data_IF_256326246780
#
_entry.id   IF_256326246780
#
_cell.length_a   1.000
_cell.length_b   1.000
_cell.length_c   1.000
_cell.angle_alpha   90.00
_cell.angle_beta   90.00
_cell.angle_gamma   90.00
#
_symmetry.space_group_name_H-M   'P 1'
#
loop_
_entity.id
_entity.type
_entity.pdbx_description
1 polymer ?
#
# COMPACT_ATOMS: atom_id res chain seq x y z
N UNK A 1 -0.81 25.63 -5.06
CA UNK A 1 0.32 26.09 -5.81
C UNK A 1 1.08 26.74 -3.92
N UNK A 2 1.11 26.14 -3.46
CA UNK A 2 1.73 26.75 -1.31
C UNK A 2 2.49 25.92 -1.01
N UNK A 3 3.73 25.31 -1.34
CA UNK A 3 4.58 24.68 -0.39
C UNK A 3 5.97 24.62 -0.62
N UNK A 4 6.17 25.71 -1.52
CA UNK A 4 7.69 26.46 -1.19
C UNK A 4 7.83 27.46 -0.48
N UNK A 5 7.61 26.97 0.82
CA UNK A 5 7.80 28.39 1.60
C UNK A 5 9.09 28.10 2.36
N UNK A 6 9.83 27.40 2.42
CA UNK A 6 10.95 27.34 2.17
C UNK A 6 11.79 26.78 1.40
N UNK A 7 12.80 27.39 0.89
CA UNK A 7 13.65 27.06 -0.33
C UNK A 7 14.47 25.79 0.00
N UNK A 8 13.27 24.96 0.38
CA UNK A 8 13.80 23.33 0.59
C UNK A 8 13.79 22.25 -0.64
N UNK A 9 14.42 21.65 -1.27
CA UNK A 9 13.99 20.86 -2.72
C UNK A 9 12.69 19.81 -2.09
N UNK A 10 11.63 19.23 -3.38
CA UNK A 10 10.41 18.09 -2.78
C UNK A 10 11.23 17.15 -2.29
N UNK A 11 11.88 16.74 -2.19
CA UNK A 11 12.91 15.77 -1.92
C UNK A 11 13.18 16.18 -0.35
N UNK A 12 13.56 16.83 -0.01
CA UNK A 12 14.18 17.05 1.07
C UNK A 12 12.37 17.14 2.11
N UNK A 13 11.77 17.77 1.26
CA UNK A 13 10.31 18.25 1.96
C UNK A 13 9.69 17.00 2.66
N UNK A 14 9.65 15.92 1.27
CA UNK A 14 8.97 14.60 1.81
C UNK A 14 10.37 13.51 2.67
N UNK A 15 11.49 13.88 2.78
CA UNK A 15 12.11 13.43 3.83
C UNK A 15 11.42 13.64 5.06
N UNK A 16 11.89 14.72 4.95
CA UNK A 16 10.90 15.22 6.59
C UNK A 16 10.21 15.07 7.02
N UNK A 17 9.13 15.21 5.96
CA UNK A 17 8.02 14.34 6.35
C UNK A 17 7.64 12.46 6.72
N UNK A 18 8.51 12.12 5.97
CA UNK A 18 8.71 10.86 6.10
C UNK A 18 9.16 10.35 7.37
N UNK A 19 10.43 11.15 8.00
CA UNK A 19 11.15 11.08 9.30
C UNK A 19 10.16 11.15 10.15
N UNK A 20 9.62 12.47 10.24
CA UNK A 20 8.51 12.73 11.11
C UNK A 20 7.70 11.05 11.39
N UNK A 21 6.85 10.86 10.46
CA UNK A 21 6.28 9.93 10.64
C UNK A 21 6.54 8.77 10.77
N UNK A 22 7.77 8.40 10.55
CA UNK A 22 8.64 7.43 11.04
C UNK A 22 8.74 6.91 12.63
N UNK A 23 9.21 8.69 12.79
CA UNK A 23 9.54 8.44 14.76
C UNK A 23 7.95 8.38 15.37
N UNK A 24 6.51 8.80 14.82
CA UNK A 24 5.62 9.17 15.31
C UNK A 24 5.02 7.61 15.42
N UNK A 25 5.25 6.64 13.98
CA UNK A 25 4.88 5.36 14.57
C UNK A 25 5.35 4.45 14.74
N UNK A 26 6.85 4.99 14.98
CA UNK A 26 7.74 3.82 15.76
C UNK A 26 7.47 4.01 17.61
N UNK A 27 7.03 5.28 17.98
CA UNK A 27 6.40 5.42 19.30
C UNK A 27 5.42 3.84 19.90
N UNK A 28 4.91 3.68 18.87
CA UNK A 28 3.54 2.37 19.03
C UNK A 28 4.10 1.18 18.18
N UNK A 29 4.50 1.03 17.37
CA UNK A 29 5.02 0.11 16.43
C UNK A 29 6.31 -0.38 16.48
N UNK A 30 6.60 -1.64 17.38
CA UNK A 30 8.11 -1.84 17.02
C UNK A 30 8.68 -3.11 15.69
N UNK A 31 9.59 -2.34 15.32
CA UNK A 31 10.39 -2.98 14.29
C UNK A 31 9.46 -3.27 12.98
N UNK A 32 8.53 -2.11 12.67
CA UNK A 32 8.11 -1.76 11.65
C UNK A 32 8.50 -0.70 10.25
N UNK A 33 9.69 -0.65 10.53
CA UNK A 33 10.46 0.69 10.03
C UNK A 33 10.16 0.06 8.29
N UNK A 34 10.43 -1.02 7.80
CA UNK A 34 10.22 -1.09 6.02
C UNK A 34 8.70 -1.38 5.67
N UNK A 35 7.70 -1.46 7.11
CA UNK A 35 6.06 -1.49 6.70
C UNK A 35 5.94 -0.04 6.32
N UNK A 36 5.59 0.66 7.24
CA UNK A 36 5.86 2.13 7.43
C UNK A 36 6.13 3.03 6.44
N UNK A 37 7.62 2.33 5.43
CA UNK A 37 8.00 2.94 4.66
C UNK A 37 7.47 2.76 3.03
N UNK A 38 6.95 1.34 2.94
CA UNK A 38 5.87 0.74 2.04
C UNK A 38 4.78 1.10 1.65
N UNK A 39 4.25 1.87 3.28
CA UNK A 39 2.99 2.61 3.24
C UNK A 39 3.35 4.33 2.77
N UNK A 40 4.30 4.18 2.87
CA UNK A 40 4.30 5.79 2.63
C UNK A 40 4.64 5.91 1.45
N UNK A 41 5.61 5.19 0.40
CA UNK A 41 5.60 4.37 -1.12
C UNK A 41 4.09 4.93 -1.27
N UNK A 42 3.33 3.56 -1.26
CA UNK A 42 2.22 3.40 -1.45
C UNK A 42 1.21 5.02 -1.30
N UNK A 43 1.25 5.60 0.00
CA UNK A 43 0.35 6.87 -0.05
C UNK A 43 0.81 7.84 -1.61
N UNK A 44 1.90 7.69 -1.24
CA UNK A 44 2.76 8.96 -1.78
C UNK A 44 2.62 9.04 -3.74
N UNK A 45 2.64 7.61 -4.00
CA UNK A 45 2.44 7.35 -4.95
C UNK A 45 0.62 6.76 -5.60
N UNK A 46 -0.30 7.02 -4.82
CA UNK A 46 -1.34 7.20 -4.78
C UNK A 46 -2.09 5.67 -4.90
N UNK A 47 -1.56 4.89 -4.41
CA UNK A 47 -1.57 3.40 -4.46
C UNK A 47 -2.04 2.84 -2.95
N UNK A 48 -2.37 1.67 -3.25
CA UNK A 48 -2.96 0.95 -1.82
C UNK A 48 -2.07 -0.32 -1.42
N UNK A 49 -1.94 -0.85 -0.55
CA UNK A 49 -0.86 -1.97 0.18
C UNK A 49 -1.95 -3.38 0.44
N UNK A 50 -1.30 -4.09 0.06
CA UNK A 50 -1.65 -5.79 0.74
C UNK A 50 -0.96 -6.37 1.55
N UNK A 51 -1.53 -7.13 2.39
CA UNK A 51 -0.53 -7.05 3.73
C UNK A 51 -0.88 -8.39 4.01
N UNK A 52 0.13 -10.05 3.51
CA UNK A 52 0.03 -11.24 3.61
C UNK A 52 0.29 -11.29 5.38
N UNK A 53 -0.03 -12.02 5.72
CA UNK A 53 0.19 -12.60 7.15
C UNK A 53 -0.93 -13.48 8.22
N UNK A 54 0.10 -13.99 8.85
CA UNK A 54 -0.95 -14.48 10.20
C UNK A 54 -1.65 -13.65 11.14
N UNK A 55 -2.61 -13.97 11.80
CA UNK A 55 -2.90 -13.03 13.07
C UNK A 55 -2.15 -12.61 13.58
N UNK A 56 -2.26 -11.27 14.18
CA UNK A 56 -1.78 -10.88 15.54
C UNK A 56 -0.30 -9.75 15.62
N UNK A 57 -0.02 -9.46 14.23
CA UNK A 57 1.32 -9.01 14.08
C UNK A 57 1.30 -7.49 14.22
N UNK A 58 0.34 -7.13 14.88
CA UNK A 58 0.02 -5.67 15.39
C UNK A 58 0.01 -4.73 13.76
N UNK A 59 -0.57 -5.32 12.69
CA UNK A 59 -1.18 -4.17 11.56
C UNK A 59 -2.74 -3.48 11.96
N UNK A 60 -3.41 -3.80 12.63
CA UNK A 60 -4.64 -2.36 13.06
C UNK A 60 -3.95 -1.40 13.99
N UNK A 61 -2.65 -1.54 14.84
CA UNK A 61 -1.85 -0.88 15.61
C UNK A 61 -1.38 0.19 14.74
N UNK A 62 -0.73 -0.62 13.70
CA UNK A 62 0.20 -0.04 12.37
C UNK A 62 -0.75 1.45 11.71
N UNK A 63 -1.99 0.33 11.71
CA UNK A 63 -2.76 1.54 10.35
C UNK A 63 -3.68 2.91 11.51
N UNK A 64 -3.92 2.12 13.05
CA UNK A 64 -4.31 3.65 13.52
C UNK A 64 -3.12 4.55 13.97
N UNK A 65 -1.87 3.84 14.26
CA UNK A 65 -0.78 5.29 14.29
C UNK A 65 -0.53 5.78 13.54
N UNK A 66 -0.44 4.90 12.12
CA UNK A 66 -0.54 6.06 10.37
C UNK A 66 -1.77 6.90 10.68
N UNK A 67 -2.73 6.63 10.72
CA UNK A 67 -3.78 7.28 10.78
C UNK A 67 -3.71 9.00 11.89
N UNK A 68 -3.55 8.75 12.78
CA UNK A 68 -3.67 9.42 14.08
C UNK A 68 -2.03 10.32 13.64
N UNK A 69 -1.06 9.78 12.95
CA UNK A 69 -0.15 10.38 12.80
C UNK A 69 -0.05 11.66 11.42
N UNK A 70 -1.08 11.76 11.10
CA UNK A 70 -1.82 12.13 9.51
C UNK A 70 -2.85 13.21 10.09
N UNK A 71 -3.21 13.28 11.16
CA UNK A 71 -4.58 13.27 11.90
C UNK A 71 -5.58 13.24 10.93
N UNK A 72 -5.67 12.21 10.17
CA UNK A 72 -6.70 11.60 9.50
C UNK A 72 -8.09 10.25 10.35
N UNK A 73 -8.70 10.15 9.73
CA UNK A 73 -9.42 9.30 10.21
C UNK A 73 -9.60 8.08 9.90
N UNK A 74 -9.56 6.77 10.91
CA UNK A 74 -9.20 5.56 10.48
C UNK A 74 -10.57 4.31 10.80
N UNK A 75 -10.82 3.25 9.88
CA UNK A 75 -11.31 2.66 10.02
C UNK A 75 -11.59 1.38 10.05
N UNK A 76 -11.83 0.27 10.71
CA UNK A 76 -11.65 -1.21 9.80
C UNK A 76 -12.56 -1.78 9.62
N UNK A 77 -12.64 -2.64 8.08
CA UNK A 77 -13.52 -3.32 8.03
C UNK A 77 -12.93 -5.15 8.00
N UNK A 78 -13.89 -5.49 8.93
CA UNK A 78 -13.30 -6.82 8.91
C UNK A 78 -14.73 -7.63 7.97
N UNK A 79 -13.75 -8.46 6.75
CA UNK A 79 -14.47 -9.26 5.68
C UNK A 79 -15.29 -10.78 6.28
N UNK A 80 -16.40 -10.79 5.92
CA UNK A 80 -16.62 -11.71 6.42
C UNK A 80 -17.63 -12.58 4.78
N UNK A 81 -18.14 -13.54 5.00
CA UNK A 81 -18.74 -14.25 3.63
C UNK A 81 -20.45 -13.80 3.87
N UNK A 82 -21.21 -12.81 4.33
CA UNK A 82 -22.23 -12.08 4.99
C UNK A 82 -22.13 -10.67 4.43
N UNK A 83 -20.85 -10.17 4.80
CA UNK A 83 -20.57 -8.91 4.71
C UNK A 83 -21.21 -8.41 2.82
N UNK A 84 -21.76 -7.33 3.00
CA UNK A 84 -22.53 -6.95 1.80
C UNK A 84 -21.71 -5.58 1.21
N UNK A 85 -21.84 -5.36 -0.09
CA UNK A 85 -21.22 -3.59 -0.65
C UNK A 85 -21.93 -2.45 0.00
N UNK A 86 -23.23 -2.56 0.81
CA UNK A 86 -23.44 -1.39 1.11
C UNK A 86 -23.29 -1.47 2.50
N UNK A 87 -22.68 -2.77 3.04
CA UNK A 87 -21.69 -2.40 4.49
C UNK A 87 -20.47 -1.80 4.57
N UNK A 88 -19.66 -1.69 3.28
CA UNK A 88 -18.70 -1.11 2.73
C UNK A 88 -18.55 0.32 2.31
N UNK A 89 -19.53 0.65 1.30
CA UNK A 89 -19.71 1.76 0.47
C UNK A 89 -20.40 2.48 1.24
N UNK A 90 -21.41 2.08 2.11
CA UNK A 90 -22.94 3.00 2.70
C UNK A 90 -24.41 2.50 1.79
N UNK A 91 -25.20 3.11 2.45
CA UNK A 91 -26.66 3.19 1.86
C UNK A 91 -27.13 4.64 2.36
N UNK A 92 -28.58 4.38 1.60
CA UNK A 92 -29.24 5.60 1.80
C UNK A 92 -30.45 4.71 2.47
N UNK A 93 -31.07 5.55 3.56
CA UNK A 93 -32.01 4.88 4.60
C UNK A 93 -33.06 5.99 4.93
N UNK A 94 -34.33 5.42 4.51
CA UNK A 94 -35.30 6.18 4.70
C UNK A 94 -35.85 6.92 6.45
N UNK A 95 -35.41 8.13 6.89
CA UNK A 95 -34.98 8.94 8.01
C UNK A 95 -36.74 8.96 8.44
N UNK A 96 -37.31 8.66 9.19
CA UNK A 96 -38.76 8.52 9.68
C UNK A 96 -39.17 9.98 10.07
N UNK A 97 -37.80 10.58 10.61
CA UNK A 97 -37.82 12.16 11.06
C UNK A 97 -38.23 13.29 9.73
N UNK A 98 -37.37 12.45 9.29
CA UNK A 98 -36.98 13.94 8.40
C UNK A 98 -38.00 13.58 6.47
N UNK A 99 -38.53 12.62 7.06
CA UNK A 99 -39.34 12.18 5.55
C UNK A 99 -38.52 12.05 4.15
N UNK A 100 -37.17 11.82 4.45
CA UNK A 100 -36.37 11.93 3.31
C UNK A 100 -35.41 10.25 3.24
N UNK A 101 -34.91 9.88 1.99
CA UNK A 101 -33.79 9.49 1.97
C UNK A 101 -32.81 10.03 2.67
N UNK A 102 -31.56 9.31 3.73
CA UNK A 102 -30.35 10.31 4.00
C UNK A 102 -29.51 9.15 3.91
N UNK A 103 -28.31 9.45 3.01
CA UNK A 103 -27.03 8.99 3.17
C UNK A 103 -26.57 8.79 4.18
N UNK A 104 -26.46 7.83 4.90
CA UNK A 104 -24.82 7.17 5.30
C UNK A 104 -24.04 6.64 5.34
N UNK A 105 -23.09 7.05 5.51
CA UNK A 105 -21.89 6.57 4.93
C UNK A 105 -20.78 5.44 5.21
N UNK A 106 -20.24 4.48 4.37
CA UNK A 106 -19.99 3.46 4.74
C UNK A 106 -18.55 3.64 5.70
N UNK A 107 -18.00 2.64 6.02
CA UNK A 107 -16.84 2.97 7.06
C UNK A 107 -15.69 2.82 6.01
N UNK A 108 -15.75 2.57 4.63
CA UNK A 108 -14.44 3.05 3.79
C UNK A 108 -14.69 4.49 3.71
N UNK A 109 -15.39 5.07 3.85
CA UNK A 109 -15.07 6.92 3.81
C UNK A 109 -14.44 7.24 5.07
N UNK A 110 -13.28 6.77 4.65
CA UNK A 110 -11.92 7.49 5.82
C UNK A 110 -10.69 7.62 4.97
N UNK A 111 -9.72 8.13 5.97
CA UNK A 111 -8.30 7.92 5.69
C UNK A 111 -7.49 6.96 4.94
N UNK A 112 -7.62 6.11 6.16
CA UNK A 112 -6.70 4.69 6.06
C UNK A 112 -8.09 3.90 6.83
N UNK A 113 -8.16 2.91 5.63
CA UNK A 113 -9.17 1.61 6.14
C UNK A 113 -8.21 0.63 5.79
N UNK A 114 -8.12 0.00 6.82
CA UNK A 114 -8.02 -1.47 7.23
C UNK A 114 -8.83 -2.47 6.83
N UNK A 115 -8.68 -3.18 5.80
CA UNK A 115 -9.90 -4.20 5.44
C UNK A 115 -9.36 -5.36 5.79
N UNK A 116 -9.44 -6.16 6.60
CA UNK A 116 -9.12 -7.63 6.82
C UNK A 116 -9.98 -8.71 6.60
N UNK A 117 -9.09 -9.51 5.85
CA UNK A 117 -9.30 -10.67 5.33
C UNK A 117 -10.40 -10.55 3.94
N UNK A 118 -10.06 -9.71 3.00
CA UNK A 118 -10.83 -9.64 2.31
C UNK A 118 -10.71 -10.95 1.46
N UNK A 119 -10.40 -11.95 1.56
CA UNK A 119 -10.81 -13.12 0.47
C UNK A 119 -11.82 -13.66 1.37
N UNK A 120 -12.27 -13.40 2.27
CA UNK A 120 -13.51 -13.96 2.56
C UNK A 120 -14.39 -13.56 2.03
N UNK A 121 -15.16 -12.09 1.64
CA UNK A 121 -16.22 -11.93 1.70
C UNK A 121 -16.35 -11.83 -0.11
N UNK A 122 -17.45 -11.70 -0.56
CA UNK A 122 -18.12 -12.83 -2.24
C UNK A 122 -17.04 -11.64 -3.05
N UNK A 123 -17.21 -11.84 -4.17
CA UNK A 123 -16.79 -11.11 -5.36
C UNK A 123 -16.84 -10.18 -5.49
N UNK A 124 -18.46 -9.73 -5.20
CA UNK A 124 -19.65 -8.76 -5.45
C UNK A 124 -18.72 -7.82 -4.30
N UNK A 125 -18.48 -8.06 -2.95
CA UNK A 125 -18.09 -7.19 -2.11
C UNK A 125 -17.08 -6.81 -1.78
N UNK A 126 -16.16 -7.72 -2.84
CA UNK A 126 -14.30 -7.59 -3.08
C UNK A 126 -14.54 -6.20 -4.21
N UNK A 127 -15.19 -6.52 -5.39
CA UNK A 127 -15.40 -5.41 -6.13
C UNK A 127 -15.91 -4.28 -5.98
N UNK A 128 -16.48 -3.92 -5.10
CA UNK A 128 -17.13 -2.77 -4.46
C UNK A 128 -16.19 -2.17 -3.94
N UNK A 129 -15.26 -3.01 -3.19
CA UNK A 129 -13.84 -2.18 -2.42
C UNK A 129 -12.99 -1.64 -3.38
N UNK A 130 -12.28 -2.44 -4.24
CA UNK A 130 -12.08 -2.29 -5.30
C UNK A 130 -12.24 -1.25 -6.74
N UNK A 131 -13.20 -1.13 -6.98
CA UNK A 131 -13.83 0.10 -7.48
C UNK A 131 -13.37 1.39 -6.60
N UNK A 132 -14.07 1.42 -5.26
CA UNK A 132 -13.78 2.43 -4.60
C UNK A 132 -12.61 2.99 -4.62
N UNK A 133 -11.49 2.28 -4.42
CA UNK A 133 -10.09 2.16 -4.29
C UNK A 133 -9.62 2.77 -5.94
N UNK A 134 -9.80 2.35 -6.96
CA UNK A 134 -9.28 2.78 -8.08
C UNK A 134 -10.22 4.33 -8.13
N UNK A 135 -11.62 4.67 -7.98
CA UNK A 135 -12.56 5.73 -8.56
C UNK A 135 -11.86 6.50 -7.38
N UNK A 136 -11.60 6.33 -6.45
CA UNK A 136 -11.26 7.13 -5.26
C UNK A 136 -12.76 7.84 -4.87
N UNK A 137 -13.97 7.73 -4.98
CA UNK A 137 -15.42 7.81 -4.68
C UNK A 137 -16.08 6.87 -4.66
N UNK A 138 -17.39 6.86 -3.87
CA UNK A 138 -18.69 5.53 -4.32
C UNK A 138 -19.58 6.31 -4.85
N UNK A 139 -20.32 5.56 -5.70
CA UNK A 139 -21.50 5.71 -6.25
C UNK A 139 -22.96 4.80 -5.32
N UNK A 140 -24.12 5.87 -4.54
CA UNK A 140 -24.74 4.81 -4.39
C UNK A 140 -26.43 5.73 -5.22
N UNK A 141 -27.06 4.68 -5.64
CA UNK A 141 -28.45 4.92 -5.82
C UNK A 141 -27.71 6.38 -7.13
N UNK A 142 -27.22 6.02 -7.87
CA UNK A 142 -26.79 7.10 -8.66
C UNK A 142 -26.03 8.47 -8.66
N UNK A 143 -25.91 8.97 -6.94
CA UNK A 143 -24.99 9.71 -6.63
C UNK A 143 -24.06 9.39 -6.28
N UNK A 144 -22.67 10.40 -6.87
CA UNK A 144 -21.34 9.69 -6.59
C UNK A 144 -20.84 10.67 -5.39
N UNK A 145 -19.75 10.07 -4.33
CA UNK A 145 -19.53 11.06 -3.54
C UNK A 145 -17.75 10.26 -3.59
N UNK A 146 -17.15 11.88 -3.60
CA UNK A 146 -15.53 11.43 -3.30
C UNK A 146 -15.31 11.24 -2.10
N UNK A 147 -13.63 10.31 -1.97
CA UNK A 147 -13.51 9.72 -1.10
C UNK A 147 -12.40 10.52 -0.47
N UNK A 148 -12.27 10.70 1.32
CA UNK A 148 -11.55 11.86 1.63
C UNK A 148 -10.00 11.75 1.33
N UNK A 149 -9.15 12.78 1.28
CA UNK A 149 -8.04 12.85 0.42
C UNK A 149 -6.83 13.32 1.92
N UNK A 150 -6.26 12.29 1.97
CA UNK A 150 -5.22 11.22 1.36
C UNK A 150 -6.14 10.37 1.52
N UNK A 151 -6.30 8.89 0.91
CA UNK A 151 -7.10 8.03 0.86
C UNK A 151 -5.89 7.05 0.46
N UNK A 152 -6.05 5.59 1.61
CA UNK A 152 -5.36 4.53 1.88
C UNK A 152 -6.08 3.28 2.07
N UNK A 153 -6.15 2.23 1.33
CA UNK A 153 -6.39 0.90 1.73
C UNK A 153 -5.30 0.14 1.97
N UNK A 154 -5.42 -0.50 3.44
CA UNK A 154 -4.39 -1.29 3.67
C UNK A 154 -5.03 -2.70 3.93
N UNK A 155 -5.03 -3.85 3.03
CA UNK A 155 -6.17 -4.94 2.80
C UNK A 155 -5.29 -6.47 3.48
N UNK A 156 -5.56 -7.03 4.46
CA UNK A 156 -5.39 -8.72 4.26
C UNK A 156 -5.71 -9.31 3.83
N UNK A 157 -4.49 -10.16 3.41
CA UNK A 157 -4.95 -11.46 2.93
C UNK A 157 -4.42 -13.18 3.84
N UNK A 158 -5.16 -13.39 4.27
CA UNK A 158 -4.93 -14.98 4.90
C UNK A 158 -4.84 -16.05 3.84
N UNK A 159 -3.44 -16.25 3.38
CA UNK A 159 -3.35 -17.44 2.48
C UNK A 159 -3.59 -19.16 2.78
N UNK A 160 -3.77 -19.55 4.38
CA UNK A 160 -3.98 -20.26 5.28
C UNK A 160 -5.45 -21.19 5.12
N UNK A 161 -6.30 -19.91 4.84
CA UNK A 161 -7.89 -20.73 4.99
C UNK A 161 -8.34 -20.91 4.00
N UNK A 162 -8.65 -22.30 3.45
CA UNK A 162 -9.08 -22.87 2.72
C UNK A 162 -10.52 -23.11 2.19
N UNK A 163 -11.10 -22.69 3.11
CA UNK A 163 -12.51 -23.10 3.28
C UNK A 163 -13.43 -21.54 3.41
N UNK A 164 -13.97 -21.54 2.70
CA UNK A 164 -15.25 -20.12 2.41
C UNK A 164 -14.49 -19.30 2.42
N UNK A 165 -12.97 -19.45 1.80
CA UNK A 165 -12.56 -18.03 1.01
C UNK A 165 -12.87 -18.16 -0.71
N UNK A 166 -12.77 -16.55 -1.40
CA UNK A 166 -12.99 -16.20 -2.63
C UNK A 166 -11.65 -15.37 -3.01
N UNK A 167 -10.37 -16.26 -3.24
CA UNK A 167 -9.30 -15.67 -3.78
C UNK A 167 -9.55 -14.17 -4.89
N UNK A 168 -8.50 -13.00 -4.82
CA UNK A 168 -8.91 -12.44 -5.52
C UNK A 168 -8.02 -12.89 -6.99
N UNK A 169 -8.94 -12.27 -8.19
CA UNK A 169 -8.61 -12.79 -9.68
C UNK A 169 -6.85 -11.60 -9.65
N UNK A 170 -6.66 -12.20 -10.54
CA UNK A 170 -5.01 -11.06 -10.62
C UNK A 170 -4.97 -10.07 -10.99
N UNK A 171 -6.04 -9.52 -11.82
CA UNK A 171 -6.67 -7.92 -12.48
C UNK A 171 -7.22 -6.93 -11.46
N UNK A 172 -7.61 -8.17 -9.71
CA UNK A 172 -7.69 -7.51 -9.01
C UNK A 172 -6.43 -6.86 -7.75
N UNK A 173 -5.73 -7.80 -7.72
CA UNK A 173 -4.15 -7.44 -7.28
C UNK A 173 -3.31 -6.79 -7.66
N UNK A 174 -3.46 -6.63 -9.29
CA UNK A 174 -2.88 -5.26 -9.64
C UNK A 174 -3.14 -4.31 -9.07
N UNK A 175 -4.17 -3.82 -8.83
CA UNK A 175 -4.99 -2.70 -8.22
C UNK A 175 -3.99 -2.27 -6.60
N UNK A 176 -3.51 -3.31 -6.43
CA UNK A 176 -2.54 -2.76 -5.21
C UNK A 176 -1.55 -2.51 -5.49
N UNK A 177 -0.53 -1.53 -4.98
CA UNK A 177 0.87 -1.06 -5.34
C UNK A 177 1.55 -1.89 -4.55
N UNK A 178 1.46 -2.31 -3.91
CA UNK A 178 2.86 -3.35 -2.45
C UNK A 178 1.87 -3.75 -2.20
N UNK A 179 2.91 -4.62 -2.06
CA UNK A 179 2.43 -6.15 -1.24
C UNK A 179 3.54 -6.40 -0.34
N UNK A 180 3.22 -6.79 0.81
CA UNK A 180 4.31 -6.97 2.03
C UNK A 180 3.70 -7.93 2.83
N UNK A 181 4.55 -8.67 3.11
CA UNK A 181 4.72 -9.99 4.02
C UNK A 181 5.26 -9.47 5.68
N UNK A 182 4.20 -9.54 6.51
CA UNK A 182 4.95 -9.16 7.91
C UNK A 182 5.02 -10.46 8.67
N UNK A 183 6.02 -10.81 8.90
CA UNK A 183 6.13 -12.31 9.53
C UNK A 183 6.37 -11.66 10.50
N UNK A 184 6.30 -12.62 12.21
CA UNK A 184 6.59 -12.54 13.54
C UNK A 184 8.00 -11.59 13.86
N UNK A 185 7.52 -10.69 14.89
CA UNK A 185 8.25 -10.05 14.95
C UNK A 185 9.91 -10.62 15.64
N UNK A 186 10.95 -10.56 15.93
CA UNK A 186 11.80 -10.85 16.20
C UNK A 186 11.71 -10.88 17.89
N UNK A 187 12.76 -11.62 18.43
CA UNK A 187 13.05 -11.81 20.18
C UNK A 187 13.19 -10.56 20.54
N UNK A 188 13.82 -9.67 20.01
CA UNK A 188 14.02 -8.23 20.88
C UNK A 188 12.79 -7.36 20.17
N UNK A 189 12.21 -7.57 19.76
CA UNK A 189 11.15 -6.62 19.13
C UNK A 189 10.10 -7.10 19.86
N UNK A 190 9.97 -8.33 20.06
CA UNK A 190 8.41 -8.88 20.69
C UNK A 190 9.06 -8.60 22.55
N UNK A 191 9.87 -8.48 23.07
CA UNK A 191 10.02 -8.06 24.49
C UNK A 191 10.06 -6.35 24.51
N UNK A 192 10.20 -5.63 23.39
CA UNK A 192 9.98 -4.25 23.34
C UNK A 192 8.74 -4.19 23.15
N UNK A 193 8.19 -4.55 22.81
CA UNK A 193 6.47 -5.21 22.64
C UNK A 193 5.88 -5.21 24.06
N UNK A 194 6.30 -6.08 24.79
CA UNK A 194 6.04 -6.37 26.10
C UNK A 194 6.28 -4.77 27.23
N UNK A 195 7.33 -4.60 26.89
CA UNK A 195 7.55 -3.60 27.63
C UNK A 195 6.67 -2.11 27.25
N UNK A 196 6.38 -1.93 25.97
CA UNK A 196 5.88 -0.99 25.68
C UNK A 196 4.50 -1.04 25.88
N UNK A 197 4.01 -2.10 25.89
CA UNK A 197 2.76 -2.12 26.70
C UNK A 197 2.41 -2.50 28.35
N UNK A 198 3.45 -2.69 28.88
CA UNK A 198 2.87 -2.63 30.19
C UNK A 198 2.21 -1.34 31.03
N UNK A 199 2.01 -0.27 30.41
CA UNK A 199 1.67 1.12 30.99
C UNK A 199 0.62 0.93 29.97
N UNK A 200 -0.31 2.36 29.85
CA UNK A 200 -0.85 2.87 28.76
C UNK A 200 -0.80 2.59 27.73
N UNK A 201 -1.95 2.43 26.88
CA UNK A 201 -1.76 2.21 25.23
C UNK A 201 -0.83 3.08 24.89
N UNK A 202 0.37 3.51 23.87
CA UNK A 202 0.89 4.43 23.47
C UNK A 202 0.29 4.92 22.51
N UNK A 203 -0.58 4.11 21.87
CA UNK A 203 -1.58 5.18 20.86
C UNK A 203 -2.21 6.62 21.20
N UNK A 204 -2.62 6.41 22.16
CA UNK A 204 -3.04 7.63 22.92
C UNK A 204 -2.37 9.00 22.90
N UNK A 205 -0.75 8.35 22.71
CA UNK A 205 0.14 9.69 23.05
C UNK A 205 0.48 10.14 21.50
N UNK A 206 -0.07 9.61 20.68
CA UNK A 206 0.47 9.98 19.07
C UNK A 206 -0.63 11.08 18.96
N UNK A 207 0.34 12.05 18.48
CA UNK A 207 -0.15 13.67 17.91
C UNK A 207 0.01 13.46 16.44
N UNK A 208 -1.12 14.38 15.54
CA UNK A 208 -0.63 14.46 14.35
C UNK A 208 0.62 15.05 14.48
N UNK A 209 1.85 14.66 13.08
CA UNK A 209 3.26 15.17 12.96
C UNK A 209 3.35 15.50 11.46
N UNK A 210 2.14 15.22 10.59
CA UNK A 210 2.09 15.77 9.51
C UNK A 210 0.59 15.63 8.73
N UNK A 211 -0.16 16.91 8.40
CA UNK A 211 -1.61 17.10 8.07
C UNK A 211 -1.66 16.04 6.49
N UNK A 212 -2.89 15.64 6.40
CA UNK A 212 -3.59 14.79 5.43
C UNK A 212 -3.27 15.61 4.13
N UNK A 213 -3.54 17.35 3.85
CA UNK A 213 -3.31 18.28 2.90
C UNK A 213 -1.93 18.14 2.68
N UNK A 214 -0.77 18.43 3.69
CA UNK A 214 0.75 18.22 3.43
C UNK A 214 0.92 17.17 2.76
N UNK A 215 0.28 15.91 2.83
CA UNK A 215 0.85 14.51 2.34
C UNK A 215 0.38 14.48 0.47
N UNK A 216 -0.74 15.36 0.78
CA UNK A 216 -1.52 15.50 -0.94
C UNK A 216 -0.52 16.24 -1.26
N UNK A 217 -0.34 17.47 -1.01
CA UNK A 217 1.07 18.14 -1.69
C UNK A 217 2.63 17.74 -2.03
N UNK A 218 3.24 16.57 -1.29
CA UNK A 218 3.69 15.82 -1.45
C UNK A 218 3.92 15.16 -2.44
N UNK A 219 2.79 14.23 -2.40
CA UNK A 219 2.28 13.37 -3.56
C UNK A 219 2.70 14.17 -4.93
N UNK A 220 1.97 15.07 -4.68
CA UNK A 220 1.82 15.92 -5.83
C UNK A 220 3.25 16.37 -6.22
N UNK A 221 3.90 16.87 -5.81
CA UNK A 221 5.36 17.15 -5.90
C UNK A 221 6.37 16.10 -6.63
N UNK A 222 6.00 14.98 -6.31
CA UNK A 222 6.71 13.65 -6.31
C UNK A 222 6.87 13.51 -7.83
N UNK A 223 6.30 13.96 -9.15
CA UNK A 223 6.68 14.12 -10.27
C UNK A 223 8.42 14.98 -10.27
N UNK A 224 8.22 15.86 -9.53
CA UNK A 224 9.74 16.42 -9.90
C UNK A 224 10.77 15.84 -9.54
N UNK A 225 10.86 14.42 -9.21
CA UNK A 225 12.13 13.31 -8.51
C UNK A 225 12.57 12.93 -9.84
N UNK A 226 13.75 13.09 -10.29
CA UNK A 226 14.41 12.90 -11.67
C UNK A 226 14.35 11.39 -11.20
N UNK A 227 14.14 10.95 -13.21
CA UNK A 227 14.60 9.57 -13.17
C UNK A 227 15.27 9.35 -14.86
N UNK A 228 16.42 9.09 -14.47
CA UNK A 228 17.57 9.08 -15.46
C UNK A 228 16.88 8.33 -16.79
N UNK A 229 16.72 8.39 -18.08
CA UNK A 229 16.09 7.07 -18.91
C UNK A 229 16.84 5.73 -18.80
N UNK A 230 18.00 5.72 -18.63
CA UNK A 230 18.62 4.30 -18.06
C UNK A 230 18.05 3.75 -17.16
N UNK A 231 17.56 4.62 -15.93
CA UNK A 231 17.13 4.02 -14.78
C UNK A 231 15.04 3.56 -15.05
N UNK A 232 15.25 4.34 -15.79
CA UNK A 232 13.37 4.27 -16.40
C UNK A 232 14.10 3.03 -17.40
N UNK A 233 14.97 3.10 -18.35
CA UNK A 233 14.80 1.43 -19.39
C UNK A 233 15.00 0.18 -18.11
N UNK A 234 15.44 0.31 -17.17
CA UNK A 234 16.14 -0.78 -16.33
C UNK A 234 14.95 -1.49 -15.62
N UNK A 235 13.56 -0.47 -15.49
CA UNK A 235 12.61 -0.61 -14.70
C UNK A 235 11.47 -1.52 -15.61
N UNK A 236 11.65 -1.41 -16.92
CA UNK A 236 10.95 -1.48 -17.95
C UNK A 236 11.66 -3.28 -18.30
N UNK A 237 12.95 -3.29 -18.20
CA UNK A 237 13.73 -4.37 -18.38
C UNK A 237 13.20 -5.36 -17.42
N UNK A 238 13.29 -5.13 -16.33
CA UNK A 238 12.87 -6.31 -15.40
C UNK A 238 11.49 -6.57 -15.41
N UNK A 239 10.61 -5.42 -16.15
CA UNK A 239 9.01 -6.23 -16.02
C UNK A 239 8.90 -6.86 -17.04
N UNK A 240 9.35 -6.47 -18.72
CA UNK A 240 9.64 -7.26 -19.94
C UNK A 240 10.19 -8.85 -19.59
N UNK A 241 11.50 -8.54 -18.86
CA UNK A 241 12.01 -9.78 -18.31
C UNK A 241 10.92 -11.29 -17.57
N UNK A 242 9.90 -10.75 -16.33
CA UNK A 242 8.79 -11.25 -16.32
C UNK A 242 8.19 -12.13 -17.15
N UNK A 243 7.61 -11.24 -18.21
CA UNK A 243 7.13 -11.52 -19.83
C UNK A 243 7.58 -12.61 -20.54
N UNK A 244 8.82 -12.81 -20.24
CA UNK A 244 9.62 -13.71 -21.20
C UNK A 244 9.89 -14.84 -20.60
N UNK A 245 9.86 -14.55 -19.36
CA UNK A 245 10.56 -15.76 -18.61
C UNK A 245 9.67 -16.90 -18.11
N UNK A 246 10.02 -18.21 -18.98
CA UNK A 246 9.13 -19.68 -19.35
C UNK A 246 9.29 -20.43 -17.66
N UNK A 247 9.18 -19.59 -16.59
CA UNK A 247 8.61 -19.80 -14.98
C UNK A 247 7.07 -19.30 -14.87
N UNK A 248 6.74 -18.49 -15.74
CA UNK A 248 5.41 -17.85 -15.61
C UNK A 248 4.51 -17.98 -16.97
N UNK A 249 3.41 -18.12 -16.12
CA UNK A 249 2.22 -18.75 -16.87
C UNK A 249 1.72 -16.72 -17.43
N UNK A 250 1.55 -16.15 -16.57
CA UNK A 250 1.02 -14.47 -16.83
C UNK A 250 2.68 -13.74 -15.97
N UNK A 251 2.89 -13.01 -17.19
CA UNK A 251 4.05 -11.76 -16.30
C UNK A 251 3.30 -10.56 -16.30
N UNK A 252 4.02 -9.79 -15.25
CA UNK A 252 3.82 -8.42 -14.98
C UNK A 252 3.23 -7.41 -16.37
N UNK A 253 2.03 -6.69 -15.76
CA UNK A 253 1.36 -5.98 -16.50
C UNK A 253 2.03 -4.62 -17.40
N UNK A 254 1.89 -3.80 -17.96
CA UNK A 254 2.63 -1.93 -18.62
C UNK A 254 2.00 -1.10 -16.82
N UNK A 255 1.07 -1.47 -16.90
CA UNK A 255 0.62 -0.85 -15.28
C UNK A 255 1.71 -1.20 -14.15
N UNK A 256 2.11 -2.34 -14.11
CA UNK A 256 3.26 -3.36 -13.05
C UNK A 256 4.53 -1.97 -13.51
N UNK A 257 4.82 -1.04 -14.44
CA UNK A 257 5.90 -0.85 -15.00
C UNK A 257 5.76 0.38 -14.22
N UNK A 258 4.83 0.88 -14.71
CA UNK A 258 4.45 2.70 -14.30
C UNK A 258 4.36 2.17 -12.56
N UNK A 259 3.72 1.58 -11.95
CA UNK A 259 3.22 1.22 -10.76
C UNK A 259 5.37 1.51 -9.85
N UNK A 260 5.97 0.39 -10.79
CA UNK A 260 7.23 0.31 -9.88
C UNK A 260 7.90 1.24 -10.35
N UNK A 261 8.13 2.29 -11.79
CA UNK A 261 8.44 3.56 -11.49
C UNK A 261 8.21 4.77 -10.65
N UNK A 262 6.97 4.75 -10.20
CA UNK A 262 6.39 5.51 -9.18
C UNK A 262 6.56 5.60 -8.05
N UNK A 263 6.85 4.02 -7.61
CA UNK A 263 7.25 3.65 -6.05
C UNK A 263 8.95 4.09 -6.11
N UNK A 264 9.54 3.73 -7.13
CA UNK A 264 10.82 4.52 -7.32
C UNK A 264 11.29 5.82 -7.27
N UNK A 265 10.50 6.50 -7.28
CA UNK A 265 10.50 8.25 -6.98
C UNK A 265 10.17 8.00 -5.51
N UNK A 266 9.00 7.13 -5.22
CA UNK A 266 8.77 7.83 -3.76
C UNK A 266 9.62 7.38 -2.55
N UNK A 267 10.16 6.10 -2.84
CA UNK A 267 11.61 5.77 -2.23
C UNK A 267 12.60 6.47 -2.34
N UNK A 268 13.31 7.04 -3.54
CA UNK A 268 14.18 7.75 -3.47
C UNK A 268 14.13 9.45 -2.68
N UNK A 269 12.40 9.95 -3.09
CA UNK A 269 12.40 10.94 -1.89
C UNK A 269 12.19 10.97 -0.51
N UNK A 270 11.54 9.57 -0.12
CA UNK A 270 11.62 9.23 1.12
C UNK A 270 12.94 9.15 1.80
N UNK A 271 13.82 8.70 0.88
CA UNK A 271 15.70 8.86 1.44
C UNK A 271 15.80 10.21 1.33
N UNK A 272 15.36 11.13 1.06
CA UNK A 272 15.90 12.04 0.97
C UNK A 272 16.99 12.70 -0.39
N UNK A 273 16.54 11.84 -1.85
CA UNK A 273 17.01 12.19 -3.14
C UNK A 273 16.12 12.58 -4.10
N UNK A 274 16.96 13.64 -4.56
CA UNK A 274 15.97 13.93 -5.43
C UNK A 274 16.00 13.29 -7.08
N UNK A 275 16.78 12.39 -6.78
CA UNK A 275 16.88 11.13 -8.05
C UNK A 275 16.55 9.84 -7.78
N UNK A 276 15.84 9.51 -9.27
CA UNK A 276 16.01 7.85 -8.65
C UNK A 276 17.27 6.70 -8.80
N UNK A 277 17.83 5.68 -8.02
CA UNK A 277 18.59 5.15 -8.23
C UNK A 277 17.96 3.74 -9.24
N UNK A 278 19.09 2.94 -9.65
CA UNK A 278 18.51 1.46 -9.88
C UNK A 278 18.39 0.94 -8.77
N UNK A 279 18.64 0.91 -7.30
CA UNK A 279 18.80 0.22 -6.21
C UNK A 279 17.26 0.33 -6.12
N UNK A 280 16.62 1.50 -6.36
CA UNK A 280 15.10 1.74 -5.84
C UNK A 280 14.28 0.75 -6.36
N UNK A 281 14.10 0.61 -7.54
CA UNK A 281 13.97 -0.07 -8.63
C UNK A 281 13.99 -1.74 -8.39
N UNK A 282 15.34 -2.00 -7.77
CA UNK A 282 15.57 -3.09 -7.36
C UNK A 282 14.85 -3.83 -6.25
N UNK A 283 14.87 -3.03 -5.56
CA UNK A 283 14.13 -3.05 -3.65
C UNK A 283 12.83 -3.01 -4.31
N UNK A 284 12.06 -2.41 -4.68
CA UNK A 284 10.54 -2.27 -5.11
C UNK A 284 10.02 -3.10 -6.21
N UNK A 285 10.93 -3.90 -6.75
CA UNK A 285 10.60 -4.96 -7.60
C UNK A 285 10.05 -6.18 -6.80
N UNK A 286 10.44 -6.66 -5.89
CA UNK A 286 9.47 -7.64 -4.67
C UNK A 286 8.10 -7.10 -4.16
N UNK A 287 8.19 -6.11 -3.65
CA UNK A 287 6.71 -5.40 -3.38
C UNK A 287 5.88 -5.26 -4.53
N UNK A 288 6.45 -4.69 -5.44
CA UNK A 288 5.74 -4.29 -6.63
C UNK A 288 5.41 -5.36 -7.79
N UNK A 289 6.05 -6.19 -8.02
CA UNK A 289 5.66 -6.68 -8.50
C UNK A 289 5.31 -8.46 -8.61
N UNK A 290 5.71 -9.05 -7.44
CA UNK A 290 5.62 -10.59 -7.15
C UNK A 290 3.96 -10.95 -7.04
N UNK A 291 2.95 -9.95 -6.25
CA UNK A 291 1.64 -10.07 -6.98
C UNK A 291 1.00 -10.05 -7.72
N UNK A 292 1.75 -9.78 -8.85
CA UNK A 292 1.51 -9.44 -10.34
C UNK A 292 1.61 -10.87 -11.72
N UNK A 293 2.18 -11.25 -10.77
CA UNK A 293 2.78 -12.80 -11.70
C UNK A 293 2.13 -14.21 -11.31
N UNK A 294 1.84 -14.93 -12.60
CA UNK A 294 1.17 -15.85 -12.12
C UNK A 294 2.44 -17.11 -12.60
N UNK A 295 2.67 -17.92 -11.63
CA UNK A 295 3.86 -19.44 -11.99
C UNK A 295 3.15 -19.78 -12.95
N UNK A 296 3.80 -20.44 -13.93
CA UNK A 296 3.35 -21.76 -14.16
C UNK A 296 3.25 -23.15 -13.81
N UNK A 297 2.22 -23.71 -14.06
CA UNK A 297 2.30 -25.33 -13.30
C UNK A 297 3.72 -26.06 -13.04
N UNK A 298 4.33 -26.53 -13.93
CA UNK A 298 5.73 -27.16 -13.87
C UNK A 298 6.49 -26.23 -12.54
N UNK A 299 6.39 -24.92 -12.43
CA UNK A 299 7.79 -24.01 -11.60
C UNK A 299 6.70 -24.49 -10.34
N UNK A 300 5.52 -24.32 -9.74
CA UNK A 300 4.78 -24.49 -8.63
C UNK A 300 5.31 -25.90 -8.21
N UNK A 301 5.17 -26.79 -9.21
CA UNK A 301 4.91 -28.23 -8.68
C UNK A 301 6.62 -28.37 -8.42
N UNK A 302 7.74 -27.76 -8.58
CA UNK A 302 9.02 -27.54 -8.26
C UNK A 302 9.32 -26.46 -6.65
N UNK A 303 8.45 -26.65 -6.19
CA UNK A 303 7.98 -25.65 -4.68
C UNK A 303 8.23 -24.24 -5.16
N UNK A 304 8.99 -23.86 -6.48
CA UNK A 304 9.08 -22.43 -6.11
C UNK A 304 8.35 -21.12 -6.21
N UNK A 305 8.65 -19.93 -5.62
CA UNK A 305 7.52 -18.54 -5.37
C UNK A 305 7.92 -17.82 -6.58
N UNK A 306 6.55 -17.07 -6.86
CA UNK A 306 7.16 -15.97 -7.81
C UNK A 306 8.31 -15.05 -7.41
N UNK A 307 8.67 -14.84 -5.86
CA UNK A 307 9.58 -14.09 -5.51
C UNK A 307 11.03 -14.88 -5.49
N UNK A 308 11.13 -15.71 -5.42
CA UNK A 308 12.53 -16.75 -6.13
C UNK A 308 12.86 -16.61 -7.63
N UNK A 309 11.67 -16.90 -8.58
CA UNK A 309 11.81 -16.24 -10.16
C UNK A 309 12.16 -14.96 -10.28
N UNK A 310 11.46 -13.62 -9.28
CA UNK A 310 12.10 -12.93 -9.51
C UNK A 310 13.19 -12.20 -9.09
N UNK A 311 14.04 -12.87 -8.08
CA UNK A 311 15.19 -12.67 -7.37
C UNK A 311 16.01 -13.02 -8.57
N UNK A 312 15.95 -14.07 -9.30
CA UNK A 312 16.62 -14.88 -10.49
C UNK A 312 17.02 -13.62 -11.67
N UNK A 313 15.48 -13.05 -11.90
CA UNK A 313 15.38 -12.00 -12.71
C UNK A 313 15.92 -10.62 -12.37
N UNK A 314 16.46 -10.01 -11.43
CA UNK A 314 16.94 -9.07 -10.88
C UNK A 314 19.04 -9.40 -10.73
N UNK A 315 18.75 -10.46 -10.77
CA UNK A 315 20.21 -10.79 -10.74
C UNK A 315 20.96 -10.79 -12.43
N UNK A 316 20.06 -10.83 -12.96
CA UNK A 316 20.12 -11.91 -14.28
C UNK A 316 20.03 -10.45 -15.36
N UNK A 317 18.95 -9.35 -15.32
CA UNK A 317 19.19 -8.07 -15.60
C UNK A 317 20.24 -7.30 -15.57
N UNK A 318 20.80 -6.88 -16.29
CA UNK A 318 21.91 -5.55 -16.15
C UNK A 318 21.34 -4.74 -15.42
N UNK A 319 22.43 -3.88 -14.02
CA UNK A 319 22.23 -2.70 -13.41
C UNK A 319 22.68 -1.58 -14.97
N UNK A 320 22.07 -0.67 -15.12
CA UNK A 320 23.06 0.54 -16.10
C UNK A 320 24.09 1.20 -15.19
N UNK A 321 25.18 1.05 -15.74
CA UNK A 321 26.65 1.63 -15.08
C UNK A 321 26.28 3.06 -15.29
N UNK A 322 26.39 4.24 -14.92
CA UNK A 322 26.72 5.59 -15.10
C UNK A 322 27.69 5.38 -15.98
N UNK A 323 28.13 5.80 -17.08
CA UNK A 323 29.02 6.38 -17.61
C UNK A 323 29.47 7.24 -16.92
N UNK A 324 30.76 7.28 -16.47
CA UNK A 324 31.72 8.24 -16.36
C UNK A 324 31.85 9.28 -16.89
N UNK A 325 31.25 10.40 -17.09
CA UNK A 325 31.00 11.71 -17.84
C UNK A 325 32.22 12.30 -17.70
#
# INVERSE_FOLDING_TARGET
MTVARDGASAAATIHQAAERLRASVGQVVVGAEQAVDLVLVALLAGGHVLLEDVPGTGKTLMARSFAASIGGSFRRIQFTPDLMPTDVLGLNYYSQGTGKFEFRPGPIEANVVLADEINRATPRTQSALLEAMEERQVTVDGETRPLPTPFVVLATQNPIELEGTFPLPEAQLDRFLVRLKVGYPTEENEVAILRRFEGRSPLSSVQPVVSGADLVALGEALPSIHVEDDVAEYAVAIVRATRSHGAFELGASPRASLALFRAARARAAIEGRDYVRPDDVKTLAQPVLAHRLLLSSNTRLRGRTAEDVLDEILRDVPVPVADPA
#
